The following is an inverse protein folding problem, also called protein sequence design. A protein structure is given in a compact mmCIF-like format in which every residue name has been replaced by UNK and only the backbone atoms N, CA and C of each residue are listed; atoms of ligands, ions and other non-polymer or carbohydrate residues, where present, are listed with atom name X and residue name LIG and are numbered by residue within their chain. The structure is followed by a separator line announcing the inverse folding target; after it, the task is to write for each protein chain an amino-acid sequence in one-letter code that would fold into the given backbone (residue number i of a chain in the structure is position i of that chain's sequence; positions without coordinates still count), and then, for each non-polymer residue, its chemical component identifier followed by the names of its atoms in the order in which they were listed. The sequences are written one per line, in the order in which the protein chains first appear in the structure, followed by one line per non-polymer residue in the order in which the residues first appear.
data_IF_898286528609
#
_entry.id   IF_898286528609
#
_cell.length_a   1.000
_cell.length_b   1.000
_cell.length_c   1.000
_cell.angle_alpha   90.00
_cell.angle_beta   90.00
_cell.angle_gamma   90.00
#
_symmetry.space_group_name_H-M   'P 1'
#
loop_
_entity.id
_entity.type
_entity.pdbx_description
1 polymer ?
#
# COMPACT_ATOMS: atom_id res chain seq x y z
N UNK A 1 -11.75 -51.26 -5.81
CA UNK A 1 -11.19 -50.89 -7.42
C UNK A 1 -11.89 -49.46 -8.22
N UNK A 2 -11.02 -49.20 -8.59
CA UNK A 2 -9.49 -48.50 -8.83
C UNK A 2 -9.18 -47.46 -8.90
N UNK A 3 -7.89 -46.66 -8.28
CA UNK A 3 -7.00 -45.86 -8.26
C UNK A 3 -6.19 -45.84 -9.63
N UNK A 4 -5.84 -44.71 -10.34
CA UNK A 4 -5.60 -44.32 -11.86
C UNK A 4 -5.37 -42.47 -11.30
N UNK A 5 -4.50 -41.74 -11.14
CA UNK A 5 -3.10 -41.20 -12.03
C UNK A 5 -2.92 -40.67 -13.15
N UNK A 6 -2.98 -39.50 -13.83
CA UNK A 6 -1.54 -38.55 -12.97
C UNK A 6 -1.16 -37.91 -14.54
N UNK A 7 -1.09 -36.62 -14.58
CA UNK A 7 -0.36 -35.93 -15.14
C UNK A 7 -0.44 -35.83 -16.90
N UNK A 8 -0.55 -34.76 -17.39
CA UNK A 8 -0.42 -34.17 -18.86
C UNK A 8 -0.90 -32.80 -19.01
N UNK A 9 -0.50 -31.57 -19.46
CA UNK A 9 0.60 -31.25 -20.00
C UNK A 9 1.51 -29.80 -19.70
N UNK A 10 2.82 -29.46 -19.27
CA UNK A 10 3.56 -28.40 -19.05
C UNK A 10 4.43 -28.81 -20.60
N UNK A 11 3.93 -27.54 -21.56
CA UNK A 11 5.17 -27.25 -22.64
C UNK A 11 5.02 -25.79 -22.18
N UNK A 12 6.58 -25.28 -22.00
CA UNK A 12 6.90 -24.20 -22.24
C UNK A 12 8.34 -23.87 -23.85
N UNK A 13 7.81 -23.20 -24.98
CA UNK A 13 8.90 -23.13 -25.93
C UNK A 13 10.26 -22.27 -25.25
N UNK A 14 11.21 -22.67 -25.83
CA UNK A 14 12.45 -21.58 -25.40
C UNK A 14 12.39 -20.73 -25.96
N UNK A 15 13.05 -19.44 -25.82
CA UNK A 15 13.26 -17.82 -26.90
C UNK A 15 14.62 -17.90 -28.02
N UNK A 16 14.72 -17.00 -27.81
CA UNK A 16 15.76 -16.94 -28.90
C UNK A 16 16.83 -15.65 -28.15
N UNK A 17 17.71 -15.95 -28.19
CA UNK A 17 19.53 -15.09 -27.67
C UNK A 17 19.77 -13.85 -28.45
N UNK A 18 21.03 -13.15 -27.83
CA UNK A 18 21.16 -11.78 -28.04
C UNK A 18 20.55 -10.80 -28.13
N UNK A 19 21.35 -9.26 -27.31
CA UNK A 19 22.61 -8.72 -28.03
C UNK A 19 23.20 -7.86 -26.77
N UNK A 20 24.43 -8.46 -26.37
CA UNK A 20 24.91 -7.32 -25.40
C UNK A 20 25.57 -5.88 -26.44
N UNK A 21 25.21 -5.25 -25.95
CA UNK A 21 25.94 -3.89 -26.47
C UNK A 21 26.67 -3.10 -25.61
N UNK A 22 28.33 -3.16 -25.20
CA UNK A 22 28.91 -2.91 -24.31
C UNK A 22 29.21 -1.05 -25.67
N UNK A 23 28.93 -0.27 -24.83
CA UNK A 23 29.35 1.32 -25.12
C UNK A 23 30.46 1.73 -24.23
N UNK A 24 31.83 1.83 -24.42
CA UNK A 24 32.71 2.24 -23.58
C UNK A 24 32.74 3.68 -23.90
N UNK A 25 33.10 4.59 -23.59
CA UNK A 25 33.70 6.02 -24.07
C UNK A 25 34.56 6.97 -22.36
N UNK A 26 35.58 6.91 -22.82
CA UNK A 26 36.87 8.00 -21.68
C UNK A 26 36.28 9.24 -21.38
N UNK A 27 36.54 9.25 -20.16
CA UNK A 27 37.86 10.61 -19.83
C UNK A 27 38.18 11.99 -20.91
N UNK A 28 37.97 13.11 -20.30
CA UNK A 28 38.49 14.01 -20.66
C UNK A 28 38.40 14.97 -19.35
N UNK A 29 39.60 15.33 -18.90
CA UNK A 29 39.94 16.27 -18.22
C UNK A 29 39.64 17.78 -18.30
N UNK A 30 38.98 18.56 -17.47
CA UNK A 30 39.59 20.10 -17.38
C UNK A 30 39.75 19.94 -15.90
N UNK A 31 41.28 20.84 -15.80
CA UNK A 31 41.90 21.13 -14.52
C UNK A 31 42.11 22.69 -15.18
N UNK A 32 41.22 23.97 -14.86
CA UNK A 32 41.79 25.22 -15.25
C UNK A 32 41.73 25.65 -13.56
N UNK A 33 43.25 25.95 -13.34
CA UNK A 33 43.90 26.79 -12.24
C UNK A 33 44.22 28.05 -12.71
N UNK A 34 42.93 29.31 -11.82
CA UNK A 34 43.67 30.37 -12.16
C UNK A 34 43.99 31.27 -10.70
N UNK A 35 44.60 31.29 -10.29
CA UNK A 35 45.39 32.62 -8.96
C UNK A 35 44.71 33.87 -9.44
N UNK A 36 43.94 34.53 -8.21
CA UNK A 36 44.67 36.37 -8.13
C UNK A 36 43.87 36.75 -7.22
N UNK A 37 44.64 36.79 -5.94
CA UNK A 37 44.65 38.43 -4.89
C UNK A 37 43.78 38.66 -4.55
N UNK A 38 43.44 38.42 -3.12
CA UNK A 38 42.94 39.27 -2.12
C UNK A 38 42.32 40.67 -2.54
N UNK A 39 41.31 40.94 -1.58
CA UNK A 39 40.85 41.93 -1.27
C UNK A 39 39.81 41.49 0.30
N UNK A 40 39.97 42.64 1.23
CA UNK A 40 39.25 42.23 2.84
C UNK A 40 38.07 42.77 2.67
N UNK A 41 37.18 41.90 2.94
CA UNK A 41 35.30 42.01 3.21
C UNK A 41 34.93 42.05 4.84
N UNK A 42 34.22 42.74 5.19
CA UNK A 42 34.30 42.60 6.75
C UNK A 42 33.55 41.76 7.34
N UNK A 43 33.76 41.36 8.67
CA UNK A 43 33.10 40.04 9.22
C UNK A 43 31.57 40.43 9.62
N UNK A 44 30.74 39.53 8.99
CA UNK A 44 29.37 39.80 9.16
C UNK A 44 28.75 38.42 10.05
N UNK A 45 29.20 38.51 11.46
CA UNK A 45 28.90 37.34 12.23
C UNK A 45 27.78 36.71 11.86
N UNK A 46 27.85 35.40 10.92
CA UNK A 46 26.53 34.54 10.60
C UNK A 46 26.00 34.12 11.50
N UNK A 47 24.85 34.74 11.73
CA UNK A 47 23.57 34.07 12.94
C UNK A 47 23.48 32.38 12.52
N UNK A 48 24.47 31.16 12.90
CA UNK A 48 24.14 29.67 12.94
C UNK A 48 22.36 29.46 13.74
N UNK A 49 21.67 29.81 12.45
CA UNK A 49 20.09 29.48 13.14
C UNK A 49 20.53 27.74 13.59
N UNK A 50 20.21 27.81 14.31
CA UNK A 50 20.07 25.96 14.49
C UNK A 50 19.04 25.30 13.28
N UNK A 51 19.32 23.95 13.31
CA UNK A 51 19.05 23.21 12.35
C UNK A 51 17.56 22.87 12.62
N UNK A 52 16.41 23.46 11.68
CA UNK A 52 15.30 23.64 12.38
C UNK A 52 15.00 21.84 12.74
N UNK A 53 14.78 21.61 13.89
CA UNK A 53 14.55 20.16 14.67
C UNK A 53 13.74 19.82 13.33
N UNK A 54 14.31 18.66 13.03
CA UNK A 54 13.06 17.68 12.17
C UNK A 54 12.07 17.40 13.16
N UNK A 55 10.85 17.92 12.58
CA UNK A 55 9.73 17.32 13.73
C UNK A 55 10.02 15.83 13.80
N UNK A 56 9.48 16.15 15.41
CA UNK A 56 9.94 14.55 15.58
C UNK A 56 8.98 13.84 14.85
N UNK A 57 9.03 12.94 13.81
CA UNK A 57 7.95 12.53 13.04
C UNK A 57 7.39 11.22 14.38
N UNK A 58 6.33 10.86 14.63
CA UNK A 58 5.88 10.44 15.80
C UNK A 58 6.41 9.00 15.27
N UNK A 59 5.87 7.45 16.15
CA UNK A 59 5.69 6.42 15.78
C UNK A 59 5.13 6.03 14.14
N UNK A 60 5.76 5.33 13.18
CA UNK A 60 4.86 4.76 12.27
C UNK A 60 5.19 3.61 11.69
N UNK A 61 4.54 2.74 11.66
CA UNK A 61 4.36 1.24 11.07
C UNK A 61 3.84 1.70 10.02
N UNK A 62 4.69 0.51 8.97
CA UNK A 62 4.68 0.53 7.54
C UNK A 62 4.57 -0.81 6.78
N UNK A 63 3.58 -0.90 6.22
CA UNK A 63 3.64 -2.30 5.50
C UNK A 63 3.64 -2.14 4.22
N UNK A 64 4.34 -2.83 3.27
CA UNK A 64 4.32 -2.97 1.64
C UNK A 64 4.32 -4.17 1.38
N UNK A 65 3.56 -4.43 -0.05
CA UNK A 65 3.61 -5.45 -0.60
C UNK A 65 4.13 -5.52 -2.05
N UNK A 66 5.47 -6.09 -2.61
CA UNK A 66 5.39 -6.20 -3.73
C UNK A 66 5.13 -7.69 -4.15
N UNK A 67 4.20 -7.95 -5.56
CA UNK A 67 3.95 -8.92 -6.03
C UNK A 67 3.89 -8.65 -7.70
N UNK A 68 4.74 -8.52 -8.53
CA UNK A 68 4.49 -8.56 -10.13
C UNK A 68 3.15 -9.41 -10.58
N UNK A 69 2.63 -8.82 -11.20
CA UNK A 69 1.93 -9.45 -11.56
C UNK A 69 0.11 -9.74 -11.23
N UNK A 70 0.55 -9.35 -9.73
CA UNK A 70 -1.34 -9.56 -9.23
C UNK A 70 -1.62 -8.33 -9.09
N UNK A 71 -2.92 -7.87 -8.80
CA UNK A 71 -3.80 -6.82 -9.10
C UNK A 71 -4.61 -6.69 -7.62
N UNK A 72 -4.00 -5.80 -6.90
CA UNK A 72 -2.47 -4.51 -7.01
C UNK A 72 -1.21 -5.27 -7.09
N UNK A 73 -0.18 -5.01 -7.75
CA UNK A 73 1.02 -5.28 -8.10
C UNK A 73 1.78 -5.28 -7.01
N UNK A 74 1.60 -3.51 -6.49
CA UNK A 74 2.20 -3.25 -5.17
C UNK A 74 1.39 -1.79 -4.27
N UNK A 75 1.65 -2.52 -3.19
CA UNK A 75 1.06 -1.38 -1.93
C UNK A 75 1.48 -1.21 -0.79
N UNK A 76 1.30 -0.20 -0.54
CA UNK A 76 1.97 0.48 0.76
C UNK A 76 0.99 0.99 1.71
N UNK A 77 0.77 1.02 3.11
CA UNK A 77 -0.15 1.02 4.12
C UNK A 77 0.84 1.87 5.21
N UNK A 78 0.86 3.23 5.29
CA UNK A 78 1.55 3.89 6.33
C UNK A 78 0.58 4.36 7.51
N UNK A 79 0.57 4.14 8.48
CA UNK A 79 0.19 3.95 9.65
C UNK A 79 0.81 4.65 10.96
N UNK A 80 0.76 6.10 10.86
CA UNK A 80 1.38 7.03 12.00
C UNK A 80 0.85 6.46 13.41
N UNK A 81 1.40 6.90 14.52
CA UNK A 81 0.65 7.26 15.52
C UNK A 81 -0.62 7.80 16.08
N UNK A 82 -0.53 8.86 15.30
CA UNK A 82 -1.09 9.97 15.16
C UNK A 82 -2.85 9.62 14.40
N UNK A 83 -2.53 8.54 13.50
CA UNK A 83 -4.24 8.16 13.46
C UNK A 83 -4.23 8.92 11.67
N UNK A 84 -3.49 9.42 11.20
CA UNK A 84 -3.57 9.60 9.68
C UNK A 84 -2.75 8.80 8.85
N UNK A 85 -3.69 8.08 8.21
CA UNK A 85 -2.71 7.15 7.35
C UNK A 85 -2.87 7.21 6.07
N UNK A 86 -1.97 6.70 5.23
CA UNK A 86 -1.64 6.87 4.08
C UNK A 86 -2.23 5.31 3.03
N UNK A 87 -1.94 5.39 1.99
CA UNK A 87 -2.10 4.31 0.86
C UNK A 87 -1.93 4.78 -0.22
N UNK A 88 -0.57 3.90 -0.73
CA UNK A 88 -0.36 3.87 -1.88
C UNK A 88 -0.62 2.41 -2.90
N UNK A 89 -0.70 2.32 -4.12
CA UNK A 89 -0.74 0.71 -4.64
C UNK A 89 -0.62 1.54 -6.42
N UNK A 90 -0.69 0.07 -7.25
CA UNK A 90 -0.60 0.23 -8.41
C UNK A 90 -1.82 -1.05 -8.98
N UNK A 91 -2.52 -0.53 -9.19
CA UNK A 91 -3.85 -1.66 -9.33
C UNK A 91 -4.24 -1.52 -11.06
N UNK A 92 -4.80 -2.54 -11.12
CA UNK A 92 -5.97 -1.86 -12.76
C UNK A 92 -7.22 -1.35 -11.99
N UNK A 93 -7.58 -0.68 -12.87
CA UNK A 93 -9.05 -0.31 -12.71
C UNK A 93 -9.96 -0.99 -13.74
N UNK A 94 -9.67 -1.57 -14.79
CA UNK A 94 -10.07 -2.50 -15.61
C UNK A 94 -9.96 -3.75 -16.23
N UNK A 95 -10.23 -5.22 -16.19
CA UNK A 95 -10.02 -6.44 -16.34
C UNK A 95 -9.43 -6.60 -17.46
N UNK A 96 -9.33 -5.38 -18.45
CA UNK A 96 -9.10 -5.55 -20.03
C UNK A 96 -7.62 -4.33 -20.13
N UNK A 97 -7.56 -3.87 -18.90
CA UNK A 97 -6.23 -2.82 -19.09
C UNK A 97 -4.91 -3.71 -18.44
N UNK A 98 -3.82 -3.59 -19.70
CA UNK A 98 -2.85 -3.98 -19.12
C UNK A 98 -1.60 -2.97 -18.13
N UNK A 99 -2.40 -1.79 -17.90
CA UNK A 99 -1.63 -0.33 -17.13
C UNK A 99 -2.15 -0.59 -15.64
N UNK A 100 -1.10 -0.55 -14.70
CA UNK A 100 -1.81 0.10 -13.85
C UNK A 100 -1.57 1.25 -13.19
N UNK A 101 -2.90 1.34 -12.20
CA UNK A 101 -2.85 3.21 -12.18
C UNK A 101 -2.13 3.36 -10.72
N UNK A 102 -1.61 4.50 -10.63
CA UNK A 102 -1.22 4.41 -9.32
C UNK A 102 -2.33 5.76 -9.12
N UNK A 103 -2.56 5.15 -7.16
CA UNK A 103 -3.64 5.71 -6.61
C UNK A 103 -2.99 6.28 -5.11
N UNK A 104 -3.25 7.24 -4.18
CA UNK A 104 -3.07 7.75 -3.51
C UNK A 104 -4.18 7.95 -2.58
N UNK A 105 -4.31 7.35 -1.41
CA UNK A 105 -5.64 7.82 -0.44
C UNK A 105 -5.24 8.03 0.69
N UNK A 106 -5.42 8.97 1.52
CA UNK A 106 -5.13 9.48 3.18
C UNK A 106 -6.40 9.34 3.03
N UNK A 107 -6.23 8.66 4.71
CA UNK A 107 -7.60 8.04 5.50
C UNK A 107 -7.10 7.85 7.33
N UNK A 108 -8.28 8.36 7.68
CA UNK A 108 -8.54 8.34 9.08
C UNK A 108 -8.20 6.75 9.52
N UNK A 109 -7.25 5.99 10.79
CA UNK A 109 -7.00 4.90 10.59
C UNK A 109 -8.23 4.81 11.99
N UNK A 110 -9.03 3.59 13.02
CA UNK A 110 -9.62 3.82 14.09
C UNK A 110 -8.79 3.61 15.12
N UNK A 111 -9.15 4.23 16.48
CA UNK A 111 -7.82 3.90 17.21
C UNK A 111 -7.73 2.55 17.70
N UNK A 112 -8.82 2.20 17.91
CA UNK A 112 -8.47 0.49 18.13
C UNK A 112 -8.18 -0.37 17.15
N UNK A 113 -8.18 -0.27 15.68
CA UNK A 113 -6.71 -0.90 14.74
C UNK A 113 -5.35 -0.30 14.71
N UNK A 114 -5.26 1.23 15.01
CA UNK A 114 -4.00 1.73 15.64
C UNK A 114 -3.70 1.35 16.33
N UNK A 115 -4.05 0.91 17.66
CA UNK A 115 -3.61 0.13 18.97
C UNK A 115 -3.36 -1.22 19.00
N UNK A 116 -3.94 -1.96 17.83
CA UNK A 116 -3.90 -3.16 18.26
C UNK A 116 -2.61 -3.33 16.74
N UNK A 117 -2.43 -2.28 15.72
CA UNK A 117 -1.17 -2.71 15.00
C UNK A 117 -0.02 -2.12 15.44
N UNK A 118 -0.12 -1.60 16.35
CA UNK A 118 1.33 -0.98 17.32
C UNK A 118 1.92 -2.03 18.36
N UNK A 119 0.42 -2.45 18.72
CA UNK A 119 0.74 -3.78 20.04
C UNK A 119 1.55 -5.05 19.52
N UNK A 120 1.12 -5.53 17.96
CA UNK A 120 1.43 -6.16 17.42
C UNK A 120 2.97 -6.32 16.79
N UNK A 121 3.09 -5.19 16.38
CA UNK A 121 4.54 -4.42 15.87
C UNK A 121 5.46 -4.57 17.02
N UNK A 122 5.26 -4.50 18.95
CA UNK A 122 5.80 -4.54 19.80
C UNK A 122 6.47 -5.78 19.98
N UNK A 123 5.10 -6.61 19.82
CA UNK A 123 5.52 -8.20 20.32
C UNK A 123 6.10 -8.95 18.91
N UNK A 124 6.30 -8.28 18.09
CA UNK A 124 7.16 -8.64 16.88
C UNK A 124 8.73 -8.18 17.11
N UNK A 125 8.61 -7.49 18.23
CA UNK A 125 10.19 -6.65 18.29
C UNK A 125 10.80 -5.48 17.52
N UNK A 126 9.56 -4.97 16.94
CA UNK A 126 9.90 -3.81 15.85
C UNK A 126 10.82 -4.29 14.73
N UNK A 127 9.87 -5.49 14.66
CA UNK A 127 10.68 -5.80 13.20
C UNK A 127 12.57 -5.92 13.41
N UNK A 128 13.28 -6.31 14.70
CA UNK A 128 14.72 -6.19 14.65
C UNK A 128 15.85 -7.67 14.44
N UNK A 129 14.64 -8.28 14.17
CA UNK A 129 14.89 -9.39 13.54
C UNK A 129 14.23 -10.23 12.96
N UNK A 130 14.73 -10.84 11.98
CA UNK A 130 14.14 -11.89 10.62
C UNK A 130 13.32 -12.43 11.09
N UNK A 131 11.95 -11.97 10.26
CA UNK A 131 10.72 -12.58 10.52
C UNK A 131 9.95 -13.62 9.23
N UNK A 132 11.02 -13.59 8.30
CA UNK A 132 10.59 -15.18 7.35
C UNK A 132 11.10 -16.34 7.63
N UNK A 133 10.33 -17.16 7.39
CA UNK A 133 10.35 -18.92 7.30
C UNK A 133 11.63 -19.28 6.34
N UNK A 134 12.47 -20.12 7.51
CA UNK A 134 12.76 -21.14 6.24
C UNK A 134 11.76 -22.13 5.49
N UNK A 135 10.51 -22.26 5.47
CA UNK A 135 9.85 -23.15 4.84
C UNK A 135 9.83 -23.07 2.96
N UNK A 136 10.03 -24.29 2.30
CA UNK A 136 9.85 -23.74 0.87
C UNK A 136 8.11 -23.93 1.05
N UNK A 137 7.72 -22.47 0.35
CA UNK A 137 6.13 -22.10 0.06
C UNK A 137 6.42 -21.62 -1.16
N UNK A 138 5.58 -21.50 -2.01
CA UNK A 138 5.14 -20.64 -2.98
C UNK A 138 5.40 -19.39 -3.03
N UNK A 139 5.98 -18.68 -3.88
CA UNK A 139 5.54 -16.86 -3.81
C UNK A 139 4.49 -16.46 -3.61
N UNK A 140 4.27 -15.72 -2.46
CA UNK A 140 2.61 -15.06 -2.54
C UNK A 140 2.80 -13.21 -2.18
N UNK A 141 4.26 -12.97 -2.94
CA UNK A 141 4.83 -11.45 -2.97
C UNK A 141 5.83 -11.08 -1.90
N UNK A 142 6.35 -10.30 -2.09
CA UNK A 142 7.38 -10.04 -1.31
C UNK A 142 6.53 -8.77 -0.07
N UNK A 143 7.02 -9.21 0.64
CA UNK A 143 6.12 -7.77 2.20
C UNK A 143 6.95 -7.72 2.76
N UNK A 144 6.87 -6.30 3.29
CA UNK A 144 8.04 -5.69 4.30
C UNK A 144 7.38 -4.96 4.79
N UNK A 145 7.70 -5.24 6.61
CA UNK A 145 6.92 -4.49 7.83
C UNK A 145 8.33 -3.86 8.47
N UNK A 146 7.64 -2.01 8.42
CA UNK A 146 8.92 -1.37 8.88
C UNK A 146 8.11 -0.81 10.32
N UNK A 147 8.93 0.06 10.67
CA UNK A 147 9.10 0.25 12.11
C UNK A 147 9.82 1.78 12.50
N UNK A 148 9.29 2.78 12.39
CA UNK A 148 10.49 4.44 12.55
C UNK A 148 10.04 4.88 13.54
N UNK A 149 10.78 5.56 14.49
CA UNK A 149 10.35 6.40 15.35
C UNK A 149 11.58 7.27 15.53
N UNK A 150 11.62 8.52 16.65
CA UNK A 150 12.90 8.74 16.94
C UNK A 150 14.13 8.87 17.08
N UNK A 151 14.34 7.05 17.14
CA UNK A 151 15.87 6.39 17.62
C UNK A 151 15.67 5.02 16.98
N UNK A 152 14.77 4.22 16.47
CA UNK A 152 14.60 3.68 15.69
C UNK A 152 14.20 3.39 14.47
N UNK A 153 14.76 2.96 13.30
CA UNK A 153 14.17 2.30 12.21
C UNK A 153 14.85 1.09 11.77
N UNK A 154 13.48 0.18 11.85
CA UNK A 154 13.41 -1.01 11.53
C UNK A 154 12.70 -1.51 10.64
N UNK A 155 13.25 -2.72 9.60
CA UNK A 155 12.08 -3.98 9.06
C UNK A 155 12.80 -4.86 8.59
N UNK A 156 11.60 -5.07 8.52
CA UNK A 156 11.97 -6.96 7.81
C UNK A 156 11.06 -7.30 6.78
N UNK A 157 11.68 -8.12 5.52
CA UNK A 157 11.08 -8.56 4.55
C UNK A 157 10.92 -9.86 4.05
N UNK A 158 9.61 -10.61 4.48
CA UNK A 158 9.49 -11.90 3.86
C UNK A 158 8.74 -12.40 3.30
N UNK A 159 8.41 -13.36 2.65
CA UNK A 159 7.39 -14.04 1.76
C UNK A 159 6.15 -14.99 2.40
N UNK A 160 7.08 -15.43 3.82
CA UNK A 160 6.12 -16.16 4.69
C UNK A 160 6.62 -16.04 5.98
N UNK A 161 5.96 -16.20 7.19
CA UNK A 161 6.06 -16.31 8.63
C UNK A 161 5.67 -16.92 8.95
N UNK A 162 6.25 -17.78 9.67
CA UNK A 162 5.53 -18.60 10.59
C UNK A 162 5.43 -17.84 12.48
N UNK A 163 5.81 -16.42 12.45
CA UNK A 163 5.39 -15.80 14.10
C UNK A 163 3.89 -15.81 13.80
N UNK A 164 3.14 -15.91 14.75
CA UNK A 164 1.31 -15.63 14.68
C UNK A 164 1.58 -14.60 14.66
N UNK A 165 2.39 -13.78 15.74
CA UNK A 165 1.91 -11.81 15.14
C UNK A 165 2.19 -11.18 13.60
N UNK A 166 3.33 -11.64 13.31
CA UNK A 166 3.45 -11.62 12.27
C UNK A 166 2.47 -11.68 11.23
N UNK A 167 1.74 -12.77 11.06
CA UNK A 167 0.59 -13.30 10.46
C UNK A 167 -0.61 -12.66 10.48
N UNK A 168 -0.58 -12.42 11.57
CA UNK A 168 -1.77 -11.74 12.25
C UNK A 168 -1.97 -10.14 11.74
N UNK A 169 -0.63 -9.66 12.12
CA UNK A 169 -0.40 -7.95 10.74
C UNK A 169 -0.33 -8.03 9.48
N UNK A 170 0.23 -9.53 8.68
CA UNK A 170 -0.19 -9.22 7.58
C UNK A 170 -1.42 -9.41 7.24
N UNK A 171 -2.46 -10.36 7.50
CA UNK A 171 -4.18 -10.36 7.44
C UNK A 171 -4.46 -9.18 7.74
N UNK A 172 -4.00 -8.55 8.67
CA UNK A 172 -4.62 -6.93 8.86
C UNK A 172 -4.73 -5.95 8.29
N UNK A 173 -3.41 -5.53 7.58
CA UNK A 173 -2.74 -4.80 6.63
C UNK A 173 -3.40 -5.45 4.83
N UNK A 174 -3.64 -6.32 5.13
CA UNK A 174 -4.13 -7.30 3.83
C UNK A 174 -5.75 -7.00 3.75
N UNK A 175 -6.18 -7.15 4.52
CA UNK A 175 -7.77 -6.69 4.86
C UNK A 175 -8.24 -5.24 4.48
N UNK A 176 -7.09 -4.39 5.49
CA UNK A 176 -7.06 -2.75 5.43
C UNK A 176 -7.13 -2.36 3.45
N UNK A 177 -5.98 -2.96 2.84
CA UNK A 177 -6.01 -2.82 1.44
C UNK A 177 -6.93 -3.31 0.57
N UNK A 178 -7.75 -4.25 0.84
CA UNK A 178 -8.82 -4.83 0.07
C UNK A 178 -9.70 -4.14 0.42
N UNK A 179 -10.30 -2.79 1.22
CA UNK A 179 -11.30 -2.20 1.39
C UNK A 179 -10.76 -0.91 0.59
N UNK A 180 -9.11 -0.24 1.01
CA UNK A 180 -8.84 0.50 -0.17
C UNK A 180 -8.85 0.47 -1.12
N UNK A 181 -9.07 -0.59 -1.86
CA UNK A 181 -8.73 -1.05 -3.04
C UNK A 181 -10.32 -1.00 -3.75
N UNK A 182 -11.32 -1.06 -3.12
CA UNK A 182 -12.90 -1.00 -3.25
C UNK A 182 -13.19 0.15 -3.79
N UNK A 183 -12.54 1.18 -2.84
CA UNK A 183 -12.52 2.48 -3.04
C UNK A 183 -12.20 3.47 -3.81
N UNK A 184 -11.11 3.00 -4.41
CA UNK A 184 -10.38 3.27 -5.65
C UNK A 184 -10.93 2.48 -6.48
N UNK A 185 -11.94 1.68 -6.92
CA UNK A 185 -12.64 0.91 -8.03
C UNK A 185 -13.72 1.86 -7.71
N UNK A 186 -14.24 1.83 -7.16
CA UNK A 186 -15.24 2.63 -6.68
C UNK A 186 -15.38 4.19 -7.49
N UNK A 187 -14.15 4.82 -6.87
CA UNK A 187 -13.72 6.43 -7.51
C UNK A 187 -13.94 6.06 -9.09
N UNK A 188 -13.18 5.21 -9.43
CA UNK A 188 -12.71 4.94 -10.92
C UNK A 188 -14.51 4.69 -11.64
N UNK A 189 -14.87 3.72 -11.44
CA UNK A 189 -16.10 3.54 -11.55
C UNK A 189 -17.40 4.68 -11.84
N UNK A 190 -17.40 5.62 -10.58
CA UNK A 190 -18.03 6.49 -10.51
C UNK A 190 -18.06 7.73 -11.11
N UNK A 191 -16.89 7.94 -11.69
CA UNK A 191 -16.47 8.77 -13.20
C UNK A 191 -16.69 8.47 -14.13
N UNK A 192 -16.34 7.26 -14.42
CA UNK A 192 -15.96 6.50 -15.87
C UNK A 192 -17.14 5.23 -16.27
N UNK A 193 -17.67 4.41 -15.13
CA UNK A 193 -18.29 3.15 -15.48
C UNK A 193 -19.77 3.09 -14.36
N UNK A 194 -20.71 4.00 -14.86
CA UNK A 194 -21.53 4.10 -13.93
C UNK A 194 -22.49 3.01 -13.68
N UNK A 195 -22.22 1.91 -14.60
CA UNK A 195 -22.84 0.67 -14.77
C UNK A 195 -22.27 -0.56 -13.63
N UNK A 196 -20.80 -0.46 -13.62
CA UNK A 196 -20.08 -1.39 -12.58
C UNK A 196 -20.26 -0.98 -11.52
N UNK A 197 -20.83 -0.05 -11.09
CA UNK A 197 -20.68 0.24 -9.51
C UNK A 197 -21.90 -0.41 -9.09
N UNK A 198 -23.05 -0.88 -9.29
CA UNK A 198 -23.78 -2.01 -8.66
C UNK A 198 -22.72 -3.29 -8.81
N UNK A 199 -21.81 -4.30 -9.68
CA UNK A 199 -21.24 -5.06 -9.50
C UNK A 199 -19.95 -4.88 -7.86
N UNK A 200 -19.37 -4.16 -8.74
CA UNK A 200 -18.76 -3.59 -7.29
C UNK A 200 -19.09 -3.21 -5.90
N UNK A 201 -20.34 -2.80 -5.62
CA UNK A 201 -20.55 -2.35 -4.34
C UNK A 201 -21.15 -3.59 -3.97
N UNK A 202 -21.85 -4.57 -4.76
CA UNK A 202 -22.38 -5.63 -4.33
C UNK A 202 -21.22 -6.43 -3.84
N UNK A 203 -20.10 -7.15 -4.15
CA UNK A 203 -18.83 -7.77 -3.83
C UNK A 203 -18.43 -6.98 -2.98
N UNK A 204 -18.15 -5.83 -2.56
CA UNK A 204 -17.73 -5.25 -1.21
C UNK A 204 -18.70 -5.44 -0.58
N UNK A 205 -19.94 -5.32 -0.48
CA UNK A 205 -21.12 -5.52 0.58
C UNK A 205 -21.28 -7.23 0.76
N UNK A 206 -20.72 -8.27 0.00
CA UNK A 206 -20.60 -9.70 0.15
C UNK A 206 -19.12 -9.33 0.99
N UNK A 207 -18.35 -9.28 1.23
CA UNK A 207 -16.77 -8.94 2.07
C UNK A 207 -17.23 -8.64 2.72
N UNK A 208 -17.71 -7.50 3.31
CA UNK A 208 -18.22 -6.58 4.33
C UNK A 208 -19.06 -8.21 4.98
N UNK A 209 -20.00 -8.64 4.56
CA UNK A 209 -20.61 -9.18 5.81
C UNK A 209 -19.98 -10.92 5.83
N UNK A 210 -19.62 -10.96 5.61
CA UNK A 210 -18.48 -12.08 5.53
C UNK A 210 -16.91 -11.60 6.56
N UNK A 211 -16.84 -10.37 6.66
CA UNK A 211 -16.00 -10.24 8.16
C UNK A 211 -14.55 -9.60 7.37
N UNK A 212 -14.61 -9.76 6.05
CA UNK A 212 -13.21 -10.07 5.74
C UNK A 212 -13.00 -8.42 5.26
N UNK A 213 -13.49 -7.19 5.51
CA UNK A 213 -13.17 -6.08 5.25
C UNK A 213 -12.48 -5.32 6.93
N UNK A 214 -11.73 -4.70 6.83
CA UNK A 214 -11.50 -3.65 7.91
C UNK A 214 -11.47 -2.00 7.72
N UNK A 215 -11.54 -1.62 8.32
CA UNK A 215 -11.36 -0.03 8.37
C UNK A 215 -12.65 0.27 7.21
N UNK A 216 -13.61 -0.43 7.37
CA UNK A 216 -14.73 0.47 6.03
C UNK A 216 -15.00 1.99 6.13
N UNK A 217 -15.07 2.56 7.09
CA UNK A 217 -14.51 4.12 6.98
C UNK A 217 -14.32 4.81 6.42
N UNK A 218 -12.98 4.02 5.76
CA UNK A 218 -12.05 4.77 4.56
C UNK A 218 -12.73 4.51 3.30
N UNK A 219 -14.21 4.08 3.26
CA UNK A 219 -15.05 4.48 1.70
C UNK A 219 -15.68 5.34 2.23
N UNK A 220 -16.11 5.89 3.07
CA UNK A 220 -17.56 6.54 3.50
C UNK A 220 -17.26 7.82 2.82
N UNK A 221 -15.94 8.40 2.16
CA UNK A 221 -16.20 9.52 1.30
C UNK A 221 -17.10 9.74 -0.41
N UNK A 222 -16.69 8.09 -0.65
CA UNK A 222 -16.82 8.04 -2.24
C UNK A 222 -18.34 7.26 -2.18
N UNK A 223 -18.47 6.14 -0.91
CA UNK A 223 -19.70 6.01 -0.71
C UNK A 223 -21.02 7.17 -0.45
N UNK A 224 -20.66 8.03 0.39
CA UNK A 224 -21.60 9.47 0.60
C UNK A 224 -21.56 10.04 -1.07
N UNK A 225 -20.81 10.19 -2.02
CA UNK A 225 -20.72 10.95 -2.96
C UNK A 225 -22.08 9.70 -4.01
N UNK A 226 -21.58 8.69 -3.59
CA UNK A 226 -22.28 7.52 -4.28
C UNK A 226 -24.24 7.38 -4.20
N UNK A 227 -24.35 7.80 -2.80
CA UNK A 227 -25.63 8.01 -2.14
C UNK A 227 -26.01 9.35 -2.76
N UNK A 228 -25.57 10.39 -2.30
CA UNK A 228 -25.89 12.06 -3.10
C UNK A 228 -25.81 12.22 -4.47
N UNK A 229 -25.65 11.13 -5.35
CA UNK A 229 -25.72 11.62 -6.96
C UNK A 229 -27.19 10.86 -7.75
N UNK A 230 -27.83 12.02 -7.92
CA UNK A 230 -29.22 11.44 -8.59
C UNK A 230 -29.04 10.70 -9.64
N UNK A 231 -28.34 10.87 -10.32
CA UNK A 231 -27.87 10.44 -11.56
C UNK A 231 -27.46 8.76 -11.47
N UNK A 232 -27.06 8.28 -10.10
CA UNK A 232 -27.19 6.81 -9.94
C UNK A 232 -28.05 6.16 -9.44
N UNK A 233 -28.55 5.38 -10.00
CA UNK A 233 -29.53 4.00 -9.86
C UNK A 233 -29.79 3.64 -8.17
N UNK A 234 -31.08 4.11 -7.96
CA UNK A 234 -31.57 4.07 -6.72
C UNK A 234 -30.30 2.09 -5.46
N UNK A 235 -30.76 1.70 -6.69
CA UNK A 235 -30.50 0.17 -5.88
C UNK A 235 -28.78 0.30 -5.62
N UNK A 236 -28.05 0.94 -6.52
CA UNK A 236 -27.04 0.94 -6.21
C UNK A 236 -26.62 2.26 -5.15
N UNK A 237 -27.44 2.88 -5.31
CA UNK A 237 -27.36 4.37 -3.69
C UNK A 237 -27.84 3.77 -2.43
N UNK A 238 -29.01 2.57 -2.87
CA UNK A 238 -29.33 2.04 -1.58
C UNK A 238 -28.69 0.79 -0.86
N UNK A 239 -27.62 0.45 -1.87
CA UNK A 239 -26.45 -0.50 -1.69
C UNK A 239 -25.01 -0.06 -0.55
N UNK A 240 -24.47 1.58 -1.21
CA UNK A 240 -23.67 2.14 -0.39
C UNK A 240 -24.36 2.95 0.89
N UNK A 241 -25.32 2.95 0.85
CA UNK A 241 -26.22 3.43 2.24
C UNK A 241 -26.33 2.36 3.18
N UNK A 242 -26.28 0.94 3.43
CA UNK A 242 -26.28 -0.08 4.02
C UNK A 242 -24.23 -0.14 4.28
N UNK A 243 -23.52 0.04 3.17
CA UNK A 243 -21.72 -0.71 3.59
C UNK A 243 -21.81 1.22 4.56
N UNK A 244 -22.58 2.19 4.51
CA UNK A 244 -22.10 3.28 4.91
C UNK A 244 -22.64 3.21 6.67
N UNK A 245 -23.98 2.43 6.75
CA UNK A 245 -24.52 1.99 7.93
C UNK A 245 -23.80 1.29 9.04
N UNK A 246 -22.95 0.46 8.02
CA UNK A 246 -22.43 -0.62 8.58
C UNK A 246 -20.82 -0.39 9.05
N UNK A 247 -20.20 0.71 8.39
CA UNK A 247 -19.12 1.29 8.50
C UNK A 247 -19.33 2.40 9.92
N UNK A 248 -20.18 2.66 10.42
CA UNK A 248 -20.40 3.56 11.52
C UNK A 248 -20.97 4.90 11.28
N UNK A 249 -20.95 5.25 9.98
CA UNK A 249 -22.03 6.21 9.02
C UNK A 249 -23.15 6.39 9.36
N UNK A 250 -23.72 7.20 10.53
CA UNK A 250 -25.18 7.69 10.19
C UNK A 250 -25.83 7.72 9.13
N UNK A 251 -26.54 7.72 8.31
CA UNK A 251 -27.29 8.39 7.30
C UNK A 251 -27.21 9.78 7.25
N UNK A 252 -26.29 10.65 6.35
CA UNK A 252 -26.65 12.15 6.37
C UNK A 252 -28.07 12.19 6.01
N UNK A 253 -28.94 12.91 7.26
CA UNK A 253 -30.56 13.39 6.77
C UNK A 253 -30.50 14.28 5.72
#
# INVERSE_FOLDING_TARGET
MTRTSIQKWIEVPAGPKGMFHTRPLSYVFWLVLLGTTVRGVPLCAQAVSPPASAASAGPVVTFTLDFPGSDPSRYAIQVPREGDASYDSRAKLSPDSDDTDAFHLDFKISEAMRKKIFDLTAHAGYFQNSVESRRRVASTGSKTLAYRDAQRSTQATYNYSQMPVVQELTTLFQNISLTLEFAHRLQYDYHYQKLALDAELKRMEEMSKANSLEELQAAEPILNQIVGDPSVINVVRARAQRLLAKAGGAPAQ
#
